data_IF_910122507877
#
_entry.id   IF_910122507877
#
_cell.length_a   1.000
_cell.length_b   1.000
_cell.length_c   1.000
_cell.angle_alpha   90.00
_cell.angle_beta   90.00
_cell.angle_gamma   90.00
#
_symmetry.space_group_name_H-M   'P 1'
#
loop_
_entity.id
_entity.type
_entity.pdbx_description
1 polymer ?
#
# COMPACT_ATOMS: atom_id res chain seq x y z
N UNK A 1 8.20 -29.77 6.16
CA UNK A 1 7.83 -30.75 5.07
C UNK A 1 8.60 -30.08 4.03
N UNK A 2 9.67 -30.40 3.24
CA UNK A 2 9.57 -30.25 1.96
C UNK A 2 8.51 -30.09 0.71
N UNK A 3 8.46 -28.75 0.27
CA UNK A 3 7.70 -28.79 -0.92
C UNK A 3 8.26 -28.90 -2.52
N UNK A 4 7.22 -29.48 -3.47
CA UNK A 4 7.68 -29.57 -4.72
C UNK A 4 7.28 -28.45 -5.50
N UNK A 5 8.00 -27.73 -6.10
CA UNK A 5 7.99 -26.67 -7.56
C UNK A 5 6.66 -26.89 -8.37
N UNK A 6 5.77 -26.39 -8.78
CA UNK A 6 4.70 -26.90 -9.68
C UNK A 6 5.12 -26.94 -10.58
N UNK A 7 5.98 -25.98 -11.41
CA UNK A 7 6.67 -26.26 -12.54
C UNK A 7 8.03 -27.00 -12.96
N UNK A 8 8.70 -27.40 -12.01
CA UNK A 8 9.72 -28.46 -12.38
C UNK A 8 10.01 -28.99 -11.74
N UNK A 9 8.72 -29.51 -10.52
CA UNK A 9 8.59 -30.98 -9.65
C UNK A 9 9.88 -30.88 -8.76
N UNK A 10 10.95 -30.15 -9.23
CA UNK A 10 12.12 -29.94 -7.95
C UNK A 10 11.75 -29.83 -6.42
N UNK A 11 12.94 -30.33 -5.94
CA UNK A 11 12.05 -30.23 -4.02
C UNK A 11 12.65 -28.47 -3.72
N UNK A 12 12.07 -28.06 -2.94
CA UNK A 12 12.37 -27.19 -2.42
C UNK A 12 11.36 -27.02 -0.71
N UNK A 13 12.62 -26.00 -0.58
CA UNK A 13 12.60 -25.60 1.38
C UNK A 13 11.52 -24.84 1.42
N UNK A 14 10.24 -25.24 2.34
CA UNK A 14 9.50 -24.33 2.47
C UNK A 14 9.34 -22.60 2.78
N UNK A 15 10.54 -22.46 2.67
CA UNK A 15 10.91 -21.18 2.94
C UNK A 15 11.62 -20.40 1.90
N UNK A 16 11.49 -21.22 0.82
CA UNK A 16 11.99 -20.80 -0.67
C UNK A 16 11.37 -20.06 -1.38
N UNK A 17 11.87 -18.43 -1.57
CA UNK A 17 10.92 -17.48 -2.37
C UNK A 17 11.06 -17.88 -3.60
N UNK A 18 12.01 -18.43 -4.36
CA UNK A 18 12.76 -18.86 -5.47
C UNK A 18 13.02 -19.79 -5.55
N UNK A 19 12.42 -20.48 -6.89
CA UNK A 19 13.18 -22.14 -7.17
C UNK A 19 14.20 -21.95 -7.81
N UNK A 20 15.20 -22.25 -7.28
CA UNK A 20 16.63 -22.72 -7.62
C UNK A 20 16.46 -23.29 -9.02
N UNK A 21 16.17 -24.37 -9.15
CA UNK A 21 15.83 -24.98 -10.59
C UNK A 21 15.07 -24.11 -11.79
N UNK A 22 13.99 -23.85 -11.36
CA UNK A 22 13.41 -23.05 -12.50
C UNK A 22 13.41 -21.43 -12.76
N UNK A 23 14.15 -20.59 -11.24
CA UNK A 23 13.47 -19.45 -11.24
C UNK A 23 12.29 -18.76 -10.86
N UNK A 24 11.15 -19.76 -10.73
CA UNK A 24 9.57 -19.65 -10.32
C UNK A 24 9.82 -19.29 -9.18
N UNK A 25 9.04 -17.71 -9.44
CA UNK A 25 9.14 -17.11 -7.73
C UNK A 25 7.32 -16.90 -7.45
N UNK A 26 7.67 -17.67 -5.66
CA UNK A 26 6.26 -17.06 -4.89
C UNK A 26 5.84 -15.53 -5.05
N UNK A 27 4.78 -15.36 -5.05
CA UNK A 27 3.95 -13.98 -4.57
C UNK A 27 2.55 -13.96 -4.25
N UNK A 28 2.37 -12.66 -4.08
CA UNK A 28 1.09 -12.59 -4.39
C UNK A 28 0.20 -11.46 -5.59
N UNK A 29 -0.71 -12.05 -6.33
CA UNK A 29 -0.69 -11.71 -7.85
C UNK A 29 0.22 -10.82 -8.56
N UNK A 30 1.47 -11.16 -8.15
CA UNK A 30 2.81 -10.33 -8.83
C UNK A 30 4.09 -11.54 -8.26
N UNK A 31 4.62 -11.72 -9.06
CA UNK A 31 6.13 -12.40 -9.17
C UNK A 31 6.62 -11.57 -7.76
N UNK A 32 7.66 -12.11 -6.93
CA UNK A 32 8.63 -11.55 -6.14
C UNK A 32 7.38 -10.13 -5.07
N UNK A 33 5.92 -10.11 -4.58
CA UNK A 33 5.75 -9.75 -3.84
C UNK A 33 5.05 -10.43 -2.83
N UNK A 34 5.47 -10.80 -1.78
CA UNK A 34 5.54 -11.28 -0.09
C UNK A 34 4.25 -10.23 0.27
N UNK A 35 3.42 -11.53 1.36
CA UNK A 35 2.52 -10.74 2.27
C UNK A 35 3.44 -9.24 2.83
N UNK A 36 4.17 -9.78 3.75
CA UNK A 36 5.27 -8.68 3.74
C UNK A 36 5.87 -7.48 2.71
N UNK A 37 5.99 -7.64 1.40
CA UNK A 37 5.96 -6.11 0.89
C UNK A 37 4.92 -5.52 0.56
N UNK A 38 3.89 -6.40 0.39
CA UNK A 38 2.24 -5.99 0.79
C UNK A 38 2.16 -5.55 1.90
N UNK A 39 2.46 -5.50 2.74
CA UNK A 39 1.91 -4.51 4.13
C UNK A 39 3.18 -3.17 4.01
N UNK A 40 4.10 -3.39 3.72
CA UNK A 40 4.69 -2.35 3.59
C UNK A 40 4.12 -1.45 2.66
N UNK A 41 3.55 -1.70 1.52
CA UNK A 41 2.83 -0.84 0.16
C UNK A 41 1.18 -0.28 1.09
N UNK A 42 0.77 -1.20 1.72
CA UNK A 42 -0.10 -0.85 2.49
C UNK A 42 -0.12 0.75 3.80
N UNK A 43 1.28 0.62 4.18
CA UNK A 43 1.66 1.35 5.37
C UNK A 43 2.30 2.48 4.16
N UNK A 44 2.78 2.33 3.30
CA UNK A 44 3.30 3.50 2.20
C UNK A 44 1.81 4.30 1.63
N UNK A 45 0.50 3.17 1.71
CA UNK A 45 -0.57 4.48 1.43
C UNK A 45 -1.07 5.01 2.85
N UNK A 46 -1.28 4.89 3.93
CA UNK A 46 -1.27 4.85 5.25
C UNK A 46 -0.42 6.54 5.74
N UNK A 47 1.01 6.32 5.03
CA UNK A 47 2.08 7.39 5.36
C UNK A 47 1.41 8.48 4.17
N UNK A 48 1.08 8.09 2.95
CA UNK A 48 0.76 9.09 1.85
C UNK A 48 -0.83 10.05 2.31
N UNK A 49 -1.44 9.22 3.09
CA UNK A 49 -2.82 9.85 3.73
C UNK A 49 -2.72 10.71 4.63
N UNK A 50 -1.51 10.41 6.12
CA UNK A 50 -1.55 10.90 7.08
C UNK A 50 -0.82 12.59 6.30
N UNK A 51 0.40 12.25 5.43
CA UNK A 51 0.58 13.39 5.14
C UNK A 51 -0.09 14.51 4.30
N UNK A 52 -1.22 13.63 3.68
CA UNK A 52 -2.42 14.74 2.76
C UNK A 52 -2.93 15.39 3.97
N UNK A 53 -3.99 14.90 4.89
CA UNK A 53 -4.06 15.51 6.39
C UNK A 53 -3.57 16.49 7.07
N UNK A 54 -1.85 16.21 6.89
CA UNK A 54 -1.24 17.37 7.85
C UNK A 54 -1.14 18.88 6.54
N UNK A 55 -0.89 18.25 5.29
CA UNK A 55 -0.54 19.64 4.63
C UNK A 55 -2.12 19.72 4.93
N UNK A 56 -3.04 19.68 4.80
CA UNK A 56 -4.43 19.80 4.46
C UNK A 56 -4.94 21.01 5.88
N UNK A 57 -4.40 20.17 6.76
CA UNK A 57 -4.31 21.19 8.21
C UNK A 57 -3.43 22.33 8.29
N UNK A 58 -2.15 22.14 7.96
CA UNK A 58 -1.59 23.18 7.84
C UNK A 58 -2.08 24.59 6.74
N UNK A 59 -2.69 24.06 5.79
CA UNK A 59 -3.25 24.88 4.67
C UNK A 59 -4.17 25.75 5.54
N UNK A 60 -5.33 24.82 6.06
CA UNK A 60 -6.84 25.63 6.87
C UNK A 60 -5.63 26.33 7.88
N UNK A 61 -5.29 25.63 8.47
CA UNK A 61 -4.63 26.50 9.97
C UNK A 61 -4.12 28.22 9.70
N UNK A 62 -3.21 28.04 8.22
CA UNK A 62 -2.48 29.25 7.68
C UNK A 62 -3.44 30.40 7.12
N UNK A 63 -4.74 29.98 6.36
CA UNK A 63 -5.77 30.67 5.90
C UNK A 63 -6.79 31.08 7.11
N UNK A 64 -6.44 30.29 8.37
CA UNK A 64 -7.40 30.81 9.46
C UNK A 64 -6.59 32.02 10.12
N UNK A 65 -5.63 31.73 10.64
CA UNK A 65 -4.71 32.57 11.54
C UNK A 65 -3.92 34.43 10.24
N UNK A 66 -4.03 34.15 8.96
CA UNK A 66 -3.16 35.42 8.24
C UNK A 66 -4.74 36.74 8.06
N UNK A 67 -4.15 37.70 8.99
CA UNK A 67 -5.18 38.97 8.28
C UNK A 67 -5.17 39.33 6.67
N UNK A 68 -4.24 38.54 5.48
CA UNK A 68 -4.60 38.33 4.38
C UNK A 68 -5.61 38.04 4.11
N UNK A 69 -6.73 38.50 3.22
CA UNK A 69 -8.25 37.91 2.94
C UNK A 69 -8.29 36.99 1.79
N UNK A 70 -7.08 35.19 2.34
CA UNK A 70 -7.39 34.44 2.25
C UNK A 70 -8.81 33.82 2.65
N UNK A 71 -9.63 34.46 1.67
CA UNK A 71 -11.02 34.04 2.32
C UNK A 71 -11.39 32.71 2.45
N UNK A 72 -12.11 31.94 3.95
CA UNK A 72 -12.43 30.82 4.39
C UNK A 72 -12.80 29.83 3.65
N UNK A 73 -13.28 30.12 2.05
CA UNK A 73 -13.76 29.35 0.90
C UNK A 73 -11.91 28.78 0.44
N UNK A 74 -10.51 29.80 0.35
CA UNK A 74 -10.09 28.83 0.27
C UNK A 74 -9.24 27.93 0.99
N UNK A 75 -9.08 27.82 2.27
CA UNK A 75 -9.17 26.80 3.14
C UNK A 75 -9.79 25.49 2.87
N UNK A 76 -11.09 25.90 3.08
CA UNK A 76 -12.18 25.19 2.51
C UNK A 76 -12.42 24.08 1.20
N UNK A 77 -11.87 24.91 0.28
CA UNK A 77 -11.45 24.25 -1.29
C UNK A 77 -10.53 23.04 -1.49
N UNK A 78 -9.17 23.52 -0.16
CA UNK A 78 -8.21 23.08 -0.26
C UNK A 78 -8.28 21.52 0.13
N UNK A 79 -9.22 21.46 1.75
CA UNK A 79 -9.71 20.53 2.33
C UNK A 79 -10.73 19.40 1.86
N UNK A 80 -11.41 20.27 0.69
CA UNK A 80 -12.44 19.23 -0.13
C UNK A 80 -11.20 18.46 -1.16
N UNK A 81 -10.63 19.29 -1.84
CA UNK A 81 -10.01 18.77 -2.79
C UNK A 81 -9.16 17.61 -2.26
N UNK A 82 -8.06 17.61 -1.51
CA UNK A 82 -7.41 17.14 -0.10
C UNK A 82 -8.38 15.69 0.09
N UNK A 83 -9.62 16.00 0.79
CA UNK A 83 -10.44 14.89 1.52
C UNK A 83 -10.45 13.15 0.46
N UNK A 84 -10.88 13.10 -0.73
CA UNK A 84 -11.00 12.28 -1.86
C UNK A 84 -9.69 11.69 -1.55
N UNK A 85 -8.49 12.10 -1.97
CA UNK A 85 -7.12 11.33 -2.03
C UNK A 85 -7.05 10.81 -0.54
N UNK A 86 -7.41 11.42 0.50
CA UNK A 86 -6.98 10.91 2.12
C UNK A 86 -7.92 9.43 2.17
N UNK A 87 -8.87 9.88 1.74
CA UNK A 87 -10.20 8.45 1.76
C UNK A 87 -9.74 7.10 0.88
N UNK A 88 -9.14 7.53 -0.57
CA UNK A 88 -8.56 7.18 -1.19
C UNK A 88 -7.47 6.13 -0.93
N UNK A 89 -6.72 7.29 -0.37
CA UNK A 89 -5.03 5.93 0.01
C UNK A 89 -6.22 5.23 1.75
N UNK A 90 -6.27 5.93 2.24
CA UNK A 90 -6.70 5.33 3.56
C UNK A 90 -7.38 3.69 3.29
N UNK A 91 -8.64 3.89 2.33
CA UNK A 91 -9.26 2.49 2.12
C UNK A 91 -8.61 1.62 1.73
N UNK A 92 -7.74 2.13 0.24
CA UNK A 92 -6.79 1.09 -0.27
C UNK A 92 -5.72 0.90 0.44
N UNK A 93 -5.30 0.95 1.56
CA UNK A 93 -4.30 0.46 2.41
C UNK A 93 -4.80 0.16 3.50
N UNK A 94 -6.27 0.52 3.87
CA UNK A 94 -6.64 -0.82 5.19
C UNK A 94 -7.36 -2.08 4.00
N UNK A 95 -8.06 -1.84 2.64
CA UNK A 95 -8.08 -3.02 1.82
C UNK A 95 -7.09 -3.85 1.92
N UNK A 96 -5.88 -3.55 1.66
CA UNK A 96 -4.34 -3.82 1.42
C UNK A 96 -4.33 -4.79 2.36
N UNK A 97 -4.54 -4.10 3.72
CA UNK A 97 -3.78 -4.64 4.79
C UNK A 97 -5.22 -6.16 5.19
N UNK A 98 -5.88 -5.68 5.02
CA UNK A 98 -7.27 -6.77 5.42
C UNK A 98 -7.15 -8.28 3.91
N UNK A 99 -7.40 -7.74 2.95
CA UNK A 99 -7.46 -9.05 1.93
C UNK A 99 -6.03 -9.60 1.66
N UNK A 100 -5.01 -8.95 1.36
CA UNK A 100 -3.68 -9.96 0.82
C UNK A 100 -3.28 -10.55 1.98
N UNK A 101 -3.15 -10.56 2.66
CA UNK A 101 -2.52 -11.27 3.61
C UNK A 101 -3.48 -12.90 3.80
N UNK A 102 -4.59 -12.97 3.43
CA UNK A 102 -5.60 -13.87 3.03
C UNK A 102 -5.39 -14.94 1.61
N UNK A 103 -4.82 -14.26 1.16
CA UNK A 103 -4.26 -14.53 -0.12
C UNK A 103 -3.80 -15.52 -0.06
N UNK A 104 -3.66 -16.90 -0.89
CA UNK A 104 -2.30 -17.78 -0.71
C UNK A 104 -1.62 -17.37 -1.65
N UNK A 105 0.17 -17.52 -1.52
CA UNK A 105 1.06 -17.43 -2.44
C UNK A 105 1.01 -18.48 -3.65
N UNK A 106 0.90 -18.15 -4.79
CA UNK A 106 0.88 -18.32 -5.84
C UNK A 106 2.72 -19.05 -6.14
N UNK A 107 3.02 -19.52 -6.98
CA UNK A 107 4.45 -19.62 -7.47
C UNK A 107 3.76 -19.10 -9.38
N UNK A 108 4.53 -18.39 -9.49
CA UNK A 108 4.88 -17.48 -10.96
C UNK A 108 6.22 -18.20 -11.77
N UNK A 109 6.01 -18.17 -13.31
CA UNK A 109 7.30 -18.41 -14.00
C UNK A 109 7.45 -17.29 -14.68
#
# INVERSE_FOLDING_TARGET
MPQQCPHCMSEIHAEATTCPSCGAQRGILKPGWSAERWRGAAQIMFIGAGLAALIGLALGYSAATSSWQVNWGVGFFMFMLLSPFMLLFGIAGLVMRRFIPRMQESWFR
#
